data_IF_254575157820
#
_entry.id   IF_254575157820
#
_cell.length_a   1.000
_cell.length_b   1.000
_cell.length_c   1.000
_cell.angle_alpha   90.00
_cell.angle_beta   90.00
_cell.angle_gamma   90.00
#
_symmetry.space_group_name_H-M   'P 1'
#
loop_
_entity.id
_entity.type
_entity.pdbx_description
1 polymer ?
#
# COMPACT_ATOMS: atom_id res chain seq x y z
N UNK A 1 -0.10 13.34 -0.31
CA UNK A 1 -0.62 13.64 -1.43
C UNK A 1 -1.63 12.03 -1.33
N UNK A 2 -2.52 11.75 -2.30
CA UNK A 2 -3.74 10.48 -2.29
C UNK A 2 -3.02 9.13 -3.30
N UNK A 3 -2.65 8.55 -2.08
CA UNK A 3 -2.33 7.10 -2.79
C UNK A 3 -2.99 5.80 -2.74
N UNK A 4 -3.27 5.53 -4.33
CA UNK A 4 -4.78 4.61 -4.23
C UNK A 4 -4.49 3.29 -3.13
N UNK A 5 -5.11 2.65 -2.31
CA UNK A 5 -5.07 1.20 -1.72
C UNK A 5 -5.11 0.08 -3.07
N UNK A 6 -4.62 -0.71 -2.76
CA UNK A 6 -4.88 -2.06 -3.61
C UNK A 6 -3.76 -2.45 -3.91
N UNK A 7 -3.11 -3.62 -4.96
CA UNK A 7 -2.90 -4.33 -5.31
C UNK A 7 -1.60 -3.65 -5.98
N UNK A 8 -0.63 -3.86 -5.51
CA UNK A 8 1.06 -2.79 -6.05
C UNK A 8 2.32 -3.74 -6.88
N UNK A 9 2.58 -3.91 -7.29
CA UNK A 9 3.81 -4.24 -7.97
C UNK A 9 5.01 -3.90 -8.40
N UNK A 10 6.03 -4.49 -7.34
CA UNK A 10 7.17 -3.76 -7.17
C UNK A 10 8.13 -3.71 -8.43
N UNK A 11 9.05 -3.10 -9.00
CA UNK A 11 9.60 -2.99 -10.54
C UNK A 11 11.03 -4.62 -10.14
N UNK A 12 10.87 -4.81 -9.36
CA UNK A 12 11.34 -6.48 -9.19
C UNK A 12 11.13 -7.36 -9.46
N UNK A 13 9.43 -7.11 -9.53
CA UNK A 13 8.32 -8.50 -10.08
C UNK A 13 7.81 -8.54 -8.54
N UNK A 14 8.36 -8.71 -7.23
CA UNK A 14 6.91 -8.64 -6.55
C UNK A 14 5.88 -8.40 -6.26
N UNK A 15 4.88 -8.61 -5.88
CA UNK A 15 3.53 -8.14 -5.55
C UNK A 15 3.45 -7.91 -4.03
N UNK A 16 2.61 -6.67 -3.53
CA UNK A 16 2.57 -6.12 -2.23
C UNK A 16 0.87 -5.57 -2.59
N UNK A 17 0.39 -5.42 -1.50
CA UNK A 17 -0.91 -5.31 -1.19
C UNK A 17 -0.75 -3.81 0.13
N UNK A 18 -0.97 -2.55 -0.41
CA UNK A 18 -1.34 -1.43 0.06
C UNK A 18 -2.27 -1.44 0.65
N UNK A 19 -2.05 -1.25 2.08
CA UNK A 19 -3.21 -1.01 3.23
C UNK A 19 -3.51 0.49 3.22
N UNK A 20 -2.92 1.49 3.17
CA UNK A 20 -3.25 2.53 3.34
C UNK A 20 -1.92 3.64 3.61
N UNK A 21 -2.30 5.44 3.59
CA UNK A 21 -1.51 5.64 4.52
C UNK A 21 -1.31 6.41 5.50
N UNK A 22 -0.30 6.04 6.58
CA UNK A 22 -0.47 6.47 7.80
C UNK A 22 0.34 7.79 8.32
N UNK A 23 0.35 8.30 9.10
CA UNK A 23 0.77 9.55 9.39
C UNK A 23 1.85 9.33 10.97
N UNK A 24 2.79 9.50 10.57
CA UNK A 24 4.07 9.08 11.73
C UNK A 24 3.52 10.28 12.97
N UNK A 25 3.85 10.13 14.55
CA UNK A 25 3.22 10.54 15.40
C UNK A 25 4.00 11.55 15.43
N UNK A 26 5.23 11.59 16.05
CA UNK A 26 6.78 12.13 16.13
C UNK A 26 7.19 13.19 15.20
N UNK A 27 7.06 12.53 13.83
CA UNK A 27 7.62 12.98 12.88
C UNK A 27 6.71 13.95 11.64
N UNK A 28 5.63 13.51 11.77
CA UNK A 28 4.62 13.71 10.82
C UNK A 28 4.28 13.26 9.78
N UNK A 29 5.49 12.86 9.12
CA UNK A 29 5.97 12.19 8.02
C UNK A 29 4.41 11.04 7.63
N UNK A 30 4.13 11.08 6.25
CA UNK A 30 3.40 10.28 5.74
C UNK A 30 3.94 8.99 5.38
N UNK A 31 3.57 7.95 5.87
CA UNK A 31 3.57 6.00 6.07
C UNK A 31 3.12 5.09 4.75
N UNK A 32 3.57 4.82 3.95
CA UNK A 32 2.74 3.58 3.24
C UNK A 32 2.54 2.62 4.11
N UNK A 33 1.48 1.42 4.37
CA UNK A 33 1.51 0.84 5.49
C UNK A 33 1.10 0.00 4.12
N UNK A 34 2.24 -1.48 3.88
CA UNK A 34 1.56 -2.41 3.21
C UNK A 34 2.25 -3.83 3.18
N UNK A 35 1.68 -4.73 2.96
CA UNK A 35 1.77 -6.08 2.99
C UNK A 35 2.34 -6.80 1.93
N UNK A 36 3.41 -7.51 2.04
CA UNK A 36 4.14 -8.61 1.43
C UNK A 36 3.35 -9.72 0.77
N UNK A 37 2.84 -9.89 -0.27
CA UNK A 37 2.57 -11.34 -0.98
C UNK A 37 3.02 -12.54 -1.41
N UNK A 38 4.27 -12.31 -0.68
CA UNK A 38 5.10 -13.76 -0.86
C UNK A 38 5.65 -13.96 0.63
N UNK A 39 6.26 -15.02 0.94
CA UNK A 39 7.02 -15.85 1.91
C UNK A 39 6.12 -15.49 2.88
N UNK A 40 6.49 -15.29 4.05
CA UNK A 40 5.78 -15.05 5.58
C UNK A 40 4.81 -13.64 5.57
N UNK A 41 4.68 -13.29 4.21
CA UNK A 41 3.12 -12.58 4.18
C UNK A 41 3.95 -10.93 5.44
N UNK A 42 4.68 -10.64 5.04
CA UNK A 42 5.25 -9.40 6.64
C UNK A 42 4.40 -8.54 6.05
N UNK A 43 4.01 -7.52 7.38
CA UNK A 43 3.93 -6.03 7.14
C UNK A 43 4.56 -5.07 6.76
N UNK A 44 4.96 -4.10 6.22
CA UNK A 44 5.53 -2.90 6.03
C UNK A 44 5.34 -1.44 6.21
N UNK A 45 6.11 -0.28 6.61
CA UNK A 45 5.80 0.82 6.55
C UNK A 45 7.02 1.22 6.12
N UNK A 46 6.64 1.88 4.90
CA UNK A 46 7.97 2.86 4.27
C UNK A 46 7.17 4.44 3.64
N UNK A 47 8.42 5.17 4.15
CA UNK A 47 7.70 7.02 3.52
C UNK A 47 6.83 7.10 2.25
N UNK A 48 5.96 7.86 2.11
CA UNK A 48 5.09 7.67 1.00
C UNK A 48 6.22 8.24 0.05
N UNK A 49 6.86 9.33 -0.16
CA UNK A 49 7.90 9.88 -0.83
C UNK A 49 8.66 8.70 -1.90
N UNK A 50 9.28 7.46 -0.98
CA UNK A 50 10.16 6.79 -1.26
C UNK A 50 9.32 5.73 -1.93
N UNK A 51 8.29 5.60 -1.57
CA UNK A 51 7.12 4.85 -2.27
C UNK A 51 6.93 5.03 -3.99
N UNK A 52 6.28 6.14 -3.81
CA UNK A 52 5.79 7.00 -5.22
C UNK A 52 6.76 7.23 -6.06
N UNK A 53 8.37 7.13 -6.02
CA UNK A 53 9.37 7.38 -6.13
C UNK A 53 9.24 6.62 -7.52
N UNK A 54 10.07 6.90 -8.93
CA UNK A 54 10.46 6.12 -9.56
C UNK A 54 12.18 5.92 -9.83
N UNK A 55 12.07 4.82 -10.52
CA UNK A 55 13.43 4.39 -10.25
C UNK A 55 13.84 4.36 -11.42
N UNK A 56 15.11 4.20 -12.12
CA UNK A 56 15.66 4.12 -13.45
C UNK A 56 15.89 2.55 -13.84
N UNK A 57 15.58 1.60 -14.38
CA UNK A 57 15.26 -0.01 -14.93
C UNK A 57 16.08 0.10 -16.56
N UNK A 58 17.16 0.17 -16.76
CA UNK A 58 17.32 -0.76 -18.57
C UNK A 58 17.33 1.02 -18.98
N UNK A 59 17.63 2.32 -17.96
CA UNK A 59 18.15 3.88 -18.96
C UNK A 59 16.43 3.91 -18.94
N UNK A 60 14.99 3.54 -18.48
CA UNK A 60 13.57 3.96 -18.44
C UNK A 60 13.64 4.57 -17.12
N UNK A 61 12.76 5.10 -17.22
CA UNK A 61 12.32 5.59 -15.67
C UNK A 61 10.29 4.95 -15.52
N UNK A 62 10.59 4.04 -14.41
CA UNK A 62 9.73 3.13 -14.24
C UNK A 62 9.25 3.98 -12.35
N UNK A 63 7.79 3.59 -12.21
CA UNK A 63 7.41 3.42 -10.45
C UNK A 63 7.95 2.05 -10.23
N UNK A 64 8.32 2.82 -8.73
CA UNK A 64 9.36 1.69 -7.83
C UNK A 64 8.38 0.60 -7.22
N UNK A 65 6.90 1.24 -7.37
CA UNK A 65 5.67 0.19 -7.09
C UNK A 65 4.46 0.92 -8.21
N UNK A 66 4.01 -0.24 -8.57
CA UNK A 66 3.03 0.48 -9.79
C UNK A 66 1.80 -0.76 -9.45
N UNK A 67 0.66 0.16 -9.57
CA UNK A 67 -0.81 -0.30 -9.01
C UNK A 67 -1.03 -1.25 -10.26
N UNK A 68 -1.85 -2.64 -9.82
CA UNK A 68 -2.24 -3.12 -10.68
C UNK A 68 -3.89 -3.43 -10.50
N UNK A 69 -4.51 -3.42 -9.08
CA UNK A 69 -5.27 -3.05 -8.71
C UNK A 69 -5.62 -2.59 -7.75
N UNK A 70 -6.96 -1.37 -7.58
CA UNK A 70 -7.69 -1.02 -6.62
C UNK A 70 -8.08 -1.62 -5.91
N UNK A 71 -8.19 -1.17 -4.49
CA UNK A 71 -9.30 -1.66 -3.43
C UNK A 71 -9.50 -1.00 -2.70
N UNK A 72 -10.85 -0.27 -2.51
CA UNK A 72 -11.48 0.36 -1.90
C UNK A 72 -11.68 0.07 -0.37
N UNK A 73 -11.45 -0.82 0.20
CA UNK A 73 -11.26 -0.69 1.65
C UNK A 73 -10.43 -2.34 2.13
N UNK A 74 -9.32 -2.24 1.65
CA UNK A 74 -8.10 -3.55 1.88
C UNK A 74 -8.20 -3.63 3.79
N UNK A 75 -8.23 -2.80 4.53
CA UNK A 75 -8.20 -3.07 5.95
C UNK A 75 -9.35 -3.13 6.53
N UNK A 76 -10.66 -3.17 5.50
CA UNK A 76 -11.89 -3.48 6.76
C UNK A 76 -12.22 -2.44 7.32
N UNK A 77 -11.66 -1.00 6.84
CA UNK A 77 -12.05 -0.16 7.99
C UNK A 77 -13.54 0.55 7.79
N UNK A 78 -13.88 0.43 6.81
CA UNK A 78 -15.13 0.81 5.96
C UNK A 78 -16.52 0.47 6.33
N UNK A 79 -16.25 -0.87 5.98
CA UNK A 79 -17.37 -2.06 6.69
C UNK A 79 -17.44 -2.23 7.73
N UNK A 80 -18.41 -1.99 8.76
CA UNK A 80 -18.31 -2.14 10.08
C UNK A 80 -18.61 -3.86 10.31
N UNK A 81 -19.21 -4.46 11.38
CA UNK A 81 -19.37 -5.61 11.49
C UNK A 81 -20.20 -5.77 10.90
N UNK A 82 -20.29 -6.72 9.88
CA UNK A 82 -22.08 -7.41 9.11
C UNK A 82 -22.27 -8.66 10.46
N UNK A 83 -23.50 -8.12 11.09
CA UNK A 83 -24.20 -9.15 12.02
C UNK A 83 -24.59 -8.57 13.44
N UNK A 84 -25.24 -7.36 13.78
CA UNK A 84 -26.47 -7.58 14.35
C UNK A 84 -28.03 -7.31 13.55
N UNK A 85 -28.53 -8.72 13.27
CA UNK A 85 -29.88 -8.38 12.92
C UNK A 85 -30.73 -8.19 14.60
N UNK A 86 -31.08 -7.17 13.90
CA UNK A 86 -32.85 -6.69 15.43
C UNK A 86 -33.20 -7.33 15.56
N UNK A 87 -33.83 -8.22 16.50
CA UNK A 87 -34.81 -9.05 16.47
C UNK A 87 -36.19 -7.81 16.96
#
# INVERSE_FOLDING_TARGET
MHLQPGLYRHYKGQQYRVLGVARHSETEEELVIYQALYGEFGLWVRPLSMFTEAVEVNGEKVPRFALVNAEDDPLGLQTGPSGETQA
#
